data_IF_887903859220
#
_entry.id   IF_887903859220
#
_cell.length_a   1.000
_cell.length_b   1.000
_cell.length_c   1.000
_cell.angle_alpha   90.00
_cell.angle_beta   90.00
_cell.angle_gamma   90.00
#
_symmetry.space_group_name_H-M   'P 1'
#
loop_
_entity.id
_entity.type
_entity.pdbx_description
1 polymer ?
#
# COMPACT_ATOMS: atom_id res chain seq x y z
N UNK A 1 -13.09 -72.29 -22.23
CA UNK A 1 -14.37 -72.24 -21.34
C UNK A 1 -13.98 -71.56 -19.86
N UNK A 2 -14.73 -71.04 -19.91
CA UNK A 2 -15.04 -70.42 -18.36
C UNK A 2 -14.58 -68.83 -17.87
N UNK A 3 -15.37 -68.18 -17.97
CA UNK A 3 -15.54 -66.59 -17.47
C UNK A 3 -15.56 -66.78 -15.52
N UNK A 4 -14.89 -65.76 -15.17
CA UNK A 4 -15.17 -64.93 -13.99
C UNK A 4 -14.44 -63.60 -14.08
N UNK A 5 -15.18 -62.58 -14.19
CA UNK A 5 -16.06 -61.40 -13.99
C UNK A 5 -15.29 -61.27 -11.99
N UNK A 6 -15.10 -60.17 -12.22
CA UNK A 6 -14.94 -59.70 -10.69
C UNK A 6 -15.32 -57.51 -10.84
N UNK A 7 -15.97 -57.68 -10.96
CA UNK A 7 -16.75 -56.34 -10.59
C UNK A 7 -15.70 -55.85 -9.84
N UNK A 8 -15.47 -54.57 -9.90
CA UNK A 8 -15.21 -53.52 -8.87
C UNK A 8 -16.03 -52.74 -9.07
N UNK A 9 -16.80 -52.42 -8.10
CA UNK A 9 -18.20 -51.46 -7.81
C UNK A 9 -17.21 -50.02 -8.18
N UNK A 10 -17.94 -49.33 -8.53
CA UNK A 10 -18.08 -47.75 -8.45
C UNK A 10 -19.07 -47.35 -7.35
N UNK A 11 -18.07 -47.23 -6.42
CA UNK A 11 -18.51 -46.36 -5.21
C UNK A 11 -18.45 -44.78 -4.84
N UNK A 12 -19.53 -44.05 -4.99
CA UNK A 12 -19.48 -42.85 -4.22
C UNK A 12 -18.87 -41.60 -4.86
N UNK A 13 -19.45 -41.20 -5.82
CA UNK A 13 -19.51 -39.45 -6.56
C UNK A 13 -20.62 -38.98 -4.90
N UNK A 14 -19.71 -38.83 -4.00
CA UNK A 14 -20.42 -37.98 -2.98
C UNK A 14 -19.96 -36.57 -3.71
N UNK A 15 -21.04 -35.97 -4.28
CA UNK A 15 -21.36 -35.03 -4.78
C UNK A 15 -21.14 -33.78 -3.28
N UNK A 16 -19.75 -33.35 -3.16
CA UNK A 16 -19.36 -32.52 -1.36
C UNK A 16 -19.60 -31.15 -2.36
N UNK A 17 -21.11 -30.10 -2.90
CA UNK A 17 -21.31 -29.14 -3.11
C UNK A 17 -20.07 -28.55 -2.25
N UNK A 18 -19.22 -28.10 -3.00
CA UNK A 18 -17.81 -26.40 -3.07
C UNK A 18 -18.64 -25.44 -2.67
N UNK A 19 -20.03 -25.33 -1.64
CA UNK A 19 -20.56 -24.16 -1.65
C UNK A 19 -20.15 -23.25 -0.41
N UNK A 20 -19.63 -22.20 -1.05
CA UNK A 20 -18.88 -21.44 -0.20
C UNK A 20 -18.31 -21.27 1.23
N UNK A 21 -17.33 -21.75 1.47
CA UNK A 21 -16.70 -21.23 2.66
C UNK A 21 -16.43 -19.58 2.57
N UNK A 22 -17.18 -18.85 2.16
CA UNK A 22 -16.97 -17.62 2.14
C UNK A 22 -16.43 -17.33 3.34
N UNK A 23 -15.57 -17.02 3.58
CA UNK A 23 -14.90 -16.85 5.02
C UNK A 23 -14.99 -15.37 4.47
N UNK A 24 -15.84 -14.83 5.52
CA UNK A 24 -16.29 -13.75 5.68
C UNK A 24 -15.07 -12.52 6.43
N UNK A 25 -14.37 -12.52 5.54
CA UNK A 25 -13.04 -12.21 5.57
C UNK A 25 -13.60 -10.97 6.87
N UNK A 26 -13.02 -10.82 7.84
CA UNK A 26 -13.39 -9.79 8.90
C UNK A 26 -13.08 -8.31 8.66
N UNK A 27 -13.90 -7.53 8.14
CA UNK A 27 -13.31 -6.05 8.33
C UNK A 27 -12.22 -6.09 8.93
N UNK A 28 -10.67 -5.20 8.24
CA UNK A 28 -10.06 -4.50 9.25
C UNK A 28 -10.33 -2.91 9.22
N UNK A 29 -10.61 -2.74 8.53
CA UNK A 29 -11.47 -1.18 8.71
C UNK A 29 -12.65 -1.20 10.22
N UNK A 30 -12.18 -0.47 11.56
CA UNK A 30 -12.89 -0.28 12.53
C UNK A 30 -13.41 1.01 12.33
N UNK A 31 -15.01 1.40 12.63
CA UNK A 31 -15.45 3.09 12.46
C UNK A 31 -14.90 3.46 11.21
N UNK A 32 -14.66 2.95 9.95
CA UNK A 32 -14.60 2.93 8.84
C UNK A 32 -14.67 2.55 7.46
N UNK A 33 -15.21 2.90 6.40
CA UNK A 33 -15.54 2.71 5.56
C UNK A 33 -14.44 1.70 4.67
N UNK A 34 -14.77 0.62 4.35
CA UNK A 34 -14.13 -0.35 3.56
C UNK A 34 -14.18 -0.23 2.34
N UNK A 35 -13.35 0.16 1.03
CA UNK A 35 -13.63 0.36 -0.33
C UNK A 35 -12.56 -0.07 -1.25
N UNK A 36 -12.72 -0.80 -2.28
CA UNK A 36 -12.02 -1.27 -2.81
C UNK A 36 -11.34 0.18 -3.98
N UNK A 37 -10.38 0.04 -4.36
CA UNK A 37 -9.23 0.66 -5.37
C UNK A 37 -8.58 -0.03 -5.65
N UNK A 38 -8.16 0.64 -6.70
CA UNK A 38 -6.78 0.26 -7.84
C UNK A 38 -5.58 0.82 -7.41
N UNK A 39 -4.97 0.06 -6.91
CA UNK A 39 -3.74 0.22 -6.63
C UNK A 39 -2.52 0.39 -8.09
N UNK A 40 -1.77 1.25 -7.93
CA UNK A 40 -0.26 1.31 -8.90
C UNK A 40 0.75 0.95 -8.42
N UNK A 41 1.59 0.01 -8.78
CA UNK A 41 2.52 -0.92 -8.19
C UNK A 41 3.62 -0.13 -9.21
N UNK A 42 5.06 0.27 -8.82
CA UNK A 42 6.03 -0.07 -9.70
C UNK A 42 7.41 0.06 -9.16
N UNK A 43 8.30 0.14 -10.13
CA UNK A 43 9.90 -0.19 -9.61
C UNK A 43 10.95 0.21 -10.49
N UNK A 44 12.07 0.08 -9.88
CA UNK A 44 13.12 0.39 -10.68
C UNK A 44 13.99 -0.73 -10.55
N UNK A 45 14.52 -1.13 -11.47
CA UNK A 45 15.63 -2.93 -11.34
C UNK A 45 16.83 -2.32 -11.74
N UNK A 46 17.95 -1.18 -11.20
CA UNK A 46 19.40 -1.22 -11.93
C UNK A 46 20.47 -2.18 -10.85
N UNK A 47 19.73 -2.85 -10.09
CA UNK A 47 20.53 -3.97 -9.34
C UNK A 47 20.57 -5.54 -9.30
N UNK A 48 21.26 -5.79 -8.56
CA UNK A 48 20.84 -7.17 -8.67
C UNK A 48 20.09 -7.56 -6.86
N UNK A 49 18.81 -8.15 -6.71
CA UNK A 49 18.22 -8.60 -5.87
C UNK A 49 18.90 -9.70 -4.74
N UNK A 50 19.16 -9.33 -3.58
CA UNK A 50 19.35 -10.27 -2.56
C UNK A 50 18.69 -10.67 -1.64
N UNK A 51 19.11 -11.53 -1.33
CA UNK A 51 18.25 -12.03 0.30
C UNK A 51 17.95 -11.23 1.58
N UNK A 52 19.41 -10.69 1.65
CA UNK A 52 19.96 -9.80 2.63
C UNK A 52 18.94 -8.30 2.46
N UNK A 53 19.06 -7.79 1.45
CA UNK A 53 18.00 -6.09 1.08
C UNK A 53 16.73 -6.87 1.43
N UNK A 54 16.03 -8.21 1.05
CA UNK A 54 14.32 -8.44 0.77
C UNK A 54 14.44 -8.49 2.18
N UNK A 55 15.27 -9.46 3.26
CA UNK A 55 14.85 -9.04 4.66
C UNK A 55 15.02 -7.54 5.11
N UNK A 56 16.31 -7.13 4.99
CA UNK A 56 15.73 -5.47 5.37
C UNK A 56 14.77 -4.60 4.82
N UNK A 57 13.86 -5.22 3.80
CA UNK A 57 13.11 -4.01 3.67
C UNK A 57 12.11 -4.76 4.16
N UNK A 58 11.36 -5.99 4.68
CA UNK A 58 10.93 -6.62 5.46
C UNK A 58 10.54 -6.32 6.67
N UNK A 59 11.99 -6.06 7.47
CA UNK A 59 11.65 -5.11 8.56
C UNK A 59 11.43 -3.92 8.64
N UNK A 60 11.54 -2.88 7.48
CA UNK A 60 11.27 -1.56 7.42
C UNK A 60 9.45 -1.61 6.87
N UNK A 61 9.26 -2.43 6.49
CA UNK A 61 8.29 -2.74 6.19
C UNK A 61 7.44 -2.89 7.50
N UNK A 62 7.62 -3.98 8.29
CA UNK A 62 6.85 -4.24 9.81
C UNK A 62 7.32 -2.98 10.71
N UNK A 63 8.16 -2.06 10.88
CA UNK A 63 8.47 -0.65 11.74
C UNK A 63 7.29 0.05 11.18
N UNK A 64 7.13 0.82 9.88
CA UNK A 64 6.56 1.33 9.38
C UNK A 64 4.53 0.71 10.12
N UNK A 65 4.62 0.04 9.81
CA UNK A 65 3.20 -0.73 9.91
C UNK A 65 2.91 -0.91 11.57
N UNK A 66 4.10 -1.28 12.23
CA UNK A 66 3.38 -0.75 13.73
C UNK A 66 3.60 0.72 13.73
N UNK A 67 4.63 2.01 13.48
CA UNK A 67 4.30 2.90 13.50
C UNK A 67 2.67 3.52 13.18
N UNK A 68 1.99 3.33 11.70
CA UNK A 68 0.93 3.31 11.78
C UNK A 68 -0.12 3.18 12.17
N UNK A 69 0.00 1.79 12.98
CA UNK A 69 -1.16 1.33 14.28
C UNK A 69 -0.71 1.68 15.47
N UNK A 70 0.36 2.61 15.71
CA UNK A 70 0.76 3.18 16.78
C UNK A 70 0.28 4.58 16.86
N UNK A 71 -0.02 5.27 15.96
CA UNK A 71 -0.42 6.50 15.30
C UNK A 71 -1.50 6.60 14.93
N UNK A 72 -2.68 7.17 15.46
CA UNK A 72 -4.06 7.71 14.54
C UNK A 72 -4.28 8.97 13.71
N UNK A 73 -3.44 9.97 13.90
CA UNK A 73 -3.26 11.13 13.94
C UNK A 73 -2.19 11.37 12.34
N UNK A 74 -1.27 10.83 12.05
CA UNK A 74 -0.31 11.34 11.73
C UNK A 74 -0.15 10.57 10.29
N UNK A 75 0.19 11.12 9.39
CA UNK A 75 -0.24 11.22 7.51
C UNK A 75 1.21 10.77 7.24
N UNK A 76 2.52 11.10 7.79
CA UNK A 76 3.55 10.47 6.81
C UNK A 76 4.71 9.91 7.78
N UNK A 77 5.23 9.07 7.30
CA UNK A 77 5.96 8.07 8.53
C UNK A 77 7.54 8.03 7.37
N UNK A 78 8.74 8.22 8.00
CA UNK A 78 10.01 8.12 7.73
C UNK A 78 10.69 7.10 7.73
N UNK A 79 11.17 6.08 7.26
CA UNK A 79 11.91 5.05 7.60
C UNK A 79 13.40 5.61 7.18
N UNK A 80 14.15 5.36 8.07
CA UNK A 80 15.75 5.18 7.40
C UNK A 80 17.01 4.73 8.11
N UNK A 81 17.31 3.10 7.31
CA UNK A 81 17.93 2.42 8.35
C UNK A 81 19.09 1.43 7.45
N UNK A 82 20.19 0.98 7.80
CA UNK A 82 20.83 0.24 7.03
C UNK A 82 21.08 0.24 5.16
N UNK A 83 20.92 1.01 4.58
CA UNK A 83 20.62 1.88 3.73
C UNK A 83 19.57 1.51 2.76
N UNK A 84 18.48 1.33 3.36
CA UNK A 84 17.19 1.33 3.30
C UNK A 84 16.80 2.45 3.75
N UNK A 85 15.57 3.83 2.52
CA UNK A 85 15.11 4.64 2.88
C UNK A 85 13.14 4.34 2.73
N UNK A 86 12.51 4.42 3.67
CA UNK A 86 11.13 3.62 3.19
C UNK A 86 10.12 5.51 3.45
N UNK A 87 9.19 5.07 2.89
CA UNK A 87 8.26 6.79 3.23
C UNK A 87 6.88 6.25 3.04
N UNK A 88 6.18 6.43 3.50
CA UNK A 88 4.66 6.13 3.80
C UNK A 88 3.86 7.35 3.79
N UNK A 89 2.91 7.68 2.69
CA UNK A 89 1.85 8.71 3.05
C UNK A 89 0.63 8.34 3.36
N UNK A 90 -0.43 8.63 4.05
CA UNK A 90 -1.45 7.90 4.55
C UNK A 90 -2.27 9.45 4.55
N UNK A 91 -3.50 9.53 3.49
CA UNK A 91 -3.96 11.28 3.70
C UNK A 91 -4.72 11.14 4.66
N UNK A 92 -5.50 12.28 4.95
CA UNK A 92 -6.15 13.05 6.36
C UNK A 92 -7.57 11.98 6.49
N UNK A 93 -7.94 11.35 5.59
CA UNK A 93 -8.93 10.44 5.62
C UNK A 93 -8.77 9.05 5.53
N UNK A 94 -7.25 8.59 5.18
CA UNK A 94 -7.28 7.26 5.06
C UNK A 94 -6.80 6.78 6.32
N UNK A 95 -8.08 5.81 7.12
CA UNK A 95 -7.47 5.43 8.39
C UNK A 95 -5.62 4.63 8.85
N UNK A 96 -4.99 4.61 9.33
CA UNK A 96 -3.52 4.41 9.34
C UNK A 96 -3.29 2.27 9.50
N UNK A 97 -4.48 2.36 10.66
CA UNK A 97 -4.35 0.67 11.05
C UNK A 97 -5.31 -0.19 9.55
N UNK A 98 -6.04 1.01 8.89
CA UNK A 98 -6.47 -0.27 7.54
C UNK A 98 -4.93 -0.02 6.39
N UNK A 99 -4.32 1.11 6.56
CA UNK A 99 -3.27 1.41 5.72
C UNK A 99 -2.12 0.45 5.76
N UNK A 100 -2.09 -0.04 7.39
CA UNK A 100 -0.85 -0.79 7.93
C UNK A 100 -1.51 -2.38 7.24
N UNK A 101 -2.67 -3.07 7.25
CA UNK A 101 -3.24 -4.25 7.17
C UNK A 101 -3.60 -4.52 5.62
N UNK A 102 -4.10 -3.42 5.00
CA UNK A 102 -4.27 -3.75 3.78
C UNK A 102 -3.44 -3.18 2.55
N UNK A 103 -2.61 -2.07 2.94
CA UNK A 103 -2.15 -0.98 1.86
C UNK A 103 -1.06 -1.80 1.17
N UNK A 104 -0.12 -2.54 2.11
CA UNK A 104 1.06 -3.44 2.07
C UNK A 104 0.88 -4.33 1.18
N UNK A 105 -0.24 -5.22 1.37
CA UNK A 105 -0.28 -6.37 0.61
C UNK A 105 0.43 -6.74 -0.94
N UNK A 106 0.03 -6.00 -1.20
CA UNK A 106 0.80 -6.56 -3.03
C UNK A 106 2.23 -6.15 -2.93
N UNK A 107 2.33 -5.04 -2.15
CA UNK A 107 3.89 -4.66 -1.95
C UNK A 107 4.91 -5.76 -1.32
N UNK A 108 4.36 -6.94 -0.34
CA UNK A 108 4.92 -7.66 0.17
C UNK A 108 4.90 -8.83 -0.95
N UNK A 109 3.69 -8.96 -1.75
CA UNK A 109 3.53 -10.42 -2.51
C UNK A 109 4.90 -9.92 -3.93
N UNK A 110 4.75 -8.23 -3.89
CA UNK A 110 6.07 -8.45 -5.00
C UNK A 110 7.16 -8.78 -4.17
N UNK A 111 7.44 -8.56 -3.23
CA UNK A 111 9.01 -8.93 -2.60
C UNK A 111 9.09 -10.71 -2.58
N UNK A 112 7.63 -11.10 -1.78
CA UNK A 112 8.28 -12.42 -2.00
C UNK A 112 8.69 -13.19 -3.19
N UNK A 113 7.75 -12.50 -4.31
CA UNK A 113 7.45 -13.56 -5.39
C UNK A 113 9.06 -13.03 -6.44
N UNK A 114 9.35 -11.76 -6.00
CA UNK A 114 10.72 -11.78 -7.06
C UNK A 114 11.31 -10.38 -6.60
N UNK A 115 11.64 -10.80 -5.21
CA UNK A 115 13.02 -10.07 -4.39
C UNK A 115 12.82 -7.83 -4.17
N UNK A 116 14.17 -7.52 -3.67
CA UNK A 116 13.83 -6.43 -3.34
C UNK A 116 14.58 -5.63 -4.61
N UNK A 117 14.02 -4.83 -5.60
CA UNK A 117 14.38 -4.60 -6.70
C UNK A 117 15.41 -2.64 -5.58
N UNK A 118 16.13 -2.25 -6.53
CA UNK A 118 16.61 -0.62 -6.20
C UNK A 118 15.37 -0.12 -5.58
N UNK A 119 14.29 -0.04 -5.79
CA UNK A 119 13.35 0.86 -5.27
C UNK A 119 12.17 -0.12 -6.01
N UNK A 120 11.08 0.05 -4.97
CA UNK A 120 9.78 0.15 -5.63
C UNK A 120 8.81 1.07 -4.42
N UNK A 121 7.79 0.97 -5.77
CA UNK A 121 6.27 1.88 -4.69
C UNK A 121 4.99 1.29 -4.64
N UNK A 122 3.69 1.28 -4.17
CA UNK A 122 2.67 1.39 -4.04
C UNK A 122 1.75 2.73 -3.98
N UNK A 123 0.88 3.49 -4.79
CA UNK A 123 0.34 4.22 -4.54
C UNK A 123 -1.28 3.84 -5.24
N UNK A 124 -2.12 4.50 -4.29
CA UNK A 124 -3.71 4.99 -4.66
C UNK A 124 -4.02 6.29 -4.66
N UNK A 125 -3.79 7.08 -5.78
CA UNK A 125 -3.85 8.62 -6.21
C UNK A 125 -5.30 8.95 -6.86
N UNK A 126 -6.12 9.76 -6.25
CA UNK A 126 -7.29 10.06 -7.18
C UNK A 126 -7.34 12.00 -7.61
N UNK A 127 -6.34 12.50 -7.26
CA UNK A 127 -6.52 14.16 -7.41
C UNK A 127 -6.87 14.50 -5.86
N UNK A 128 -7.38 13.62 -4.86
CA UNK A 128 -7.48 14.32 -3.57
C UNK A 128 -6.34 13.81 -2.85
N UNK A 129 -5.67 14.55 -2.03
CA UNK A 129 -4.62 14.30 -1.71
C UNK A 129 -5.55 13.36 0.10
N UNK A 130 -6.48 14.09 0.67
CA UNK A 130 -7.47 13.58 1.72
C UNK A 130 -7.52 11.67 2.08
N UNK A 131 -7.59 11.40 0.59
CA UNK A 131 -8.15 10.26 0.18
C UNK A 131 -6.63 9.30 -1.03
N UNK A 132 -5.79 10.18 -0.36
CA UNK A 132 -4.54 9.61 -1.46
C UNK A 132 -3.65 8.83 -0.01
N UNK A 133 -2.79 7.19 -0.87
CA UNK A 133 -2.19 6.27 -0.03
C UNK A 133 -1.53 5.82 -0.49
N UNK A 134 0.08 6.12 -0.11
CA UNK A 134 1.83 5.12 -0.72
C UNK A 134 2.12 4.84 -0.26
N UNK A 135 2.79 3.76 -0.33
CA UNK A 135 4.77 3.47 0.18
C UNK A 135 5.20 3.41 -0.92
N UNK A 136 6.95 4.18 -0.22
CA UNK A 136 7.92 3.70 -1.49
C UNK A 136 9.26 3.24 -0.37
N UNK A 137 10.05 2.52 -1.11
CA UNK A 137 11.26 1.93 -0.56
C UNK A 137 12.38 1.65 -1.15
N UNK A 138 13.58 2.42 -0.93
CA UNK A 138 14.83 2.49 -2.09
C UNK A 138 15.77 2.07 -1.01
N UNK A 139 16.64 1.17 -1.60
CA UNK A 139 17.66 0.12 -0.98
C UNK A 139 18.88 1.10 -1.41
N UNK A 140 19.25 1.89 -2.12
CA UNK A 140 19.93 2.69 -2.12
C UNK A 140 20.37 3.76 -1.60
N UNK A 141 19.69 4.23 -0.38
CA UNK A 141 19.90 5.37 0.15
C UNK A 141 19.60 6.81 -0.23
N UNK A 142 18.44 7.06 -1.13
CA UNK A 142 18.48 8.26 -1.82
C UNK A 142 17.18 8.64 -1.40
N UNK A 143 17.45 9.17 -0.16
CA UNK A 143 16.82 9.89 0.65
C UNK A 143 15.91 10.81 -0.36
N UNK A 144 16.21 11.52 -1.05
CA UNK A 144 15.34 13.31 -1.69
C UNK A 144 14.39 12.22 -3.03
N UNK A 145 14.61 11.56 -3.32
CA UNK A 145 13.64 10.54 -4.50
C UNK A 145 12.60 9.94 -3.66
N UNK A 146 12.83 9.70 -2.46
CA UNK A 146 11.86 8.77 -1.71
C UNK A 146 11.15 10.20 -1.20
N UNK A 147 11.51 11.10 -0.91
CA UNK A 147 10.67 12.24 -0.31
C UNK A 147 9.90 12.75 -1.53
N UNK A 148 10.87 13.36 -2.63
CA UNK A 148 9.53 13.41 -3.84
C UNK A 148 8.53 12.20 -4.15
N UNK A 149 8.31 11.55 -4.09
CA UNK A 149 7.10 10.45 -4.35
C UNK A 149 6.06 11.10 -2.95
N UNK A 150 6.57 11.91 -1.80
CA UNK A 150 5.55 11.70 -1.17
C UNK A 150 5.20 13.05 -0.97
N UNK A 151 5.79 13.95 -1.90
CA UNK A 151 5.39 15.31 -1.96
C UNK A 151 4.54 15.18 -3.13
N UNK A 152 4.45 14.45 -4.39
CA UNK A 152 3.35 14.43 -5.29
C UNK A 152 1.79 13.78 -4.50
N UNK A 153 1.82 12.77 -3.26
CA UNK A 153 1.25 11.86 -2.87
C UNK A 153 0.35 13.18 -2.10
N UNK A 154 0.86 13.86 -1.14
CA UNK A 154 0.42 14.80 -0.33
C UNK A 154 0.12 15.71 -1.18
N UNK A 155 0.11 16.33 -2.70
CA UNK A 155 -0.51 16.95 -3.58
C UNK A 155 -1.57 16.38 -4.04
N UNK A 156 -2.00 15.33 -4.34
CA UNK A 156 -2.71 14.28 -4.58
C UNK A 156 -2.31 14.02 -6.55
N UNK A 157 -0.83 13.75 -6.68
CA UNK A 157 -0.37 13.41 -7.71
C UNK A 157 0.57 11.81 -7.36
N UNK A 158 -0.06 11.87 -8.65
CA UNK A 158 0.87 9.75 -8.96
C UNK A 158 2.61 10.19 -9.03
N UNK A 159 3.12 9.32 -8.86
CA UNK A 159 4.41 9.13 -9.54
C UNK A 159 4.57 8.89 -10.76
N UNK A 160 4.89 9.10 -11.34
CA UNK A 160 4.82 9.17 -12.72
C UNK A 160 6.26 8.40 -13.80
N UNK A 161 7.16 8.67 -13.02
CA UNK A 161 8.35 8.76 -13.77
C UNK A 161 8.54 7.55 -13.44
N UNK A 162 8.29 6.37 -13.59
CA UNK A 162 9.00 4.96 -13.26
C UNK A 162 8.51 4.02 -14.42
N UNK A 163 9.34 3.61 -14.96
CA UNK A 163 9.55 2.91 -16.48
C UNK A 163 8.16 1.67 -16.31
N UNK A 164 8.88 0.69 -15.38
CA UNK A 164 7.75 -0.46 -14.97
C UNK A 164 6.80 -0.12 -14.07
N UNK A 165 5.10 -0.08 -14.37
CA UNK A 165 3.87 0.12 -13.41
C UNK A 165 3.56 -1.24 -13.79
N UNK A 166 2.14 -1.61 -12.92
CA UNK A 166 1.29 -2.37 -13.00
C UNK A 166 -0.15 -1.88 -12.18
N UNK A 167 -0.98 -2.17 -12.23
CA UNK A 167 -2.31 -1.89 -11.75
C UNK A 167 -2.84 -3.51 -10.93
N UNK A 168 -2.64 -3.09 -9.64
CA UNK A 168 -3.85 -3.96 -8.52
C UNK A 168 -4.97 -3.82 -8.47
N UNK A 169 -6.25 -4.75 -9.10
CA UNK A 169 -7.72 -4.05 -8.61
C UNK A 169 -8.14 -4.51 -7.27
N UNK A 170 -9.39 -3.79 -6.90
CA UNK A 170 -10.09 -4.15 -5.67
C UNK A 170 -9.22 -4.54 -4.46
N UNK A 171 -8.47 -3.66 -4.49
CA UNK A 171 -7.42 -3.57 -2.97
C UNK A 171 -8.28 -2.43 -2.17
N UNK A 172 -8.78 -2.94 -0.94
CA UNK A 172 -9.06 -2.38 0.26
C UNK A 172 -8.24 -1.53 0.76
N UNK A 173 -8.72 -0.30 1.27
CA UNK A 173 -8.82 0.80 1.95
C UNK A 173 -9.40 1.39 2.82
N UNK A 174 -9.23 1.26 3.97
CA UNK A 174 -10.26 1.90 5.11
C UNK A 174 -10.32 3.93 5.04
N UNK A 175 -11.59 3.81 5.08
CA UNK A 175 -11.78 5.71 5.10
C UNK A 175 -12.14 6.20 6.37
N UNK A 176 -11.81 7.13 6.69
CA UNK A 176 -12.20 7.88 8.09
C UNK A 176 -13.78 8.37 7.29
N UNK A 177 -14.66 8.46 7.92
CA UNK A 177 -15.40 9.82 7.93
C UNK A 177 -15.04 11.85 7.67
N UNK A 178 -15.49 12.24 6.85
CA UNK A 178 -14.78 13.68 7.15
C UNK A 178 -14.66 14.77 8.33
N UNK A 179 -15.90 14.17 9.21
CA UNK A 179 -15.60 14.64 10.47
C UNK A 179 -14.17 14.25 11.47
N UNK A 180 -14.07 12.88 10.74
CA UNK A 180 -13.16 11.74 12.00
C UNK A 180 -12.12 11.92 11.24
N UNK A 181 -11.63 13.10 10.22
CA UNK A 181 -10.51 12.98 9.57
C UNK A 181 -9.02 13.53 10.64
N UNK A 182 -8.19 13.29 9.91
CA UNK A 182 -6.68 13.72 11.00
C UNK A 182 -6.55 15.26 10.55
N UNK A 183 -5.91 15.66 11.69
CA UNK A 183 -5.53 17.18 11.19
C UNK A 183 -5.08 17.06 9.97
N UNK A 184 -5.20 18.22 9.32
CA UNK A 184 -3.55 18.47 7.98
C UNK A 184 -2.64 19.02 8.69
N UNK A 185 -1.46 18.61 8.94
CA UNK A 185 -0.88 18.90 9.81
C UNK A 185 0.62 19.39 8.52
N UNK A 186 1.20 20.24 8.29
CA UNK A 186 2.67 20.70 7.78
C UNK A 186 3.68 19.32 8.79
N UNK A 187 3.73 18.31 8.27
CA UNK A 187 4.52 17.76 8.07
C UNK A 187 6.16 18.09 7.45
N UNK A 188 7.28 18.70 7.63
CA UNK A 188 8.52 19.54 7.01
C UNK A 188 8.90 18.36 6.53
N UNK A 189 8.77 17.05 6.64
CA UNK A 189 9.33 15.88 5.86
C UNK A 189 8.76 15.58 4.61
N UNK A 190 7.57 15.72 4.73
CA UNK A 190 6.50 15.54 3.07
C UNK A 190 6.18 16.51 2.33
N UNK A 191 7.37 17.85 2.55
CA UNK A 191 7.22 19.23 1.81
C UNK A 191 5.90 19.92 2.48
N UNK A 192 5.76 21.39 3.06
CA UNK A 192 4.98 21.95 3.80
C UNK A 192 3.72 22.02 2.62
N UNK A 193 1.98 21.57 3.17
CA UNK A 193 1.44 21.81 1.91
C UNK A 193 1.10 22.89 1.88
N UNK A 194 1.90 23.11 0.12
CA UNK A 194 1.13 24.47 -0.26
C UNK A 194 -0.24 24.56 -0.70
N UNK A 195 -0.67 25.12 0.67
CA UNK A 195 -2.11 25.37 0.91
C UNK A 195 -2.37 26.02 0.03
N UNK A 196 -3.22 25.68 -1.54
CA UNK A 196 -3.87 26.72 -2.10
C UNK A 196 -4.72 28.00 -1.64
N UNK A 197 -4.78 27.98 -0.70
CA UNK A 197 -5.20 29.11 -0.04
C UNK A 197 -4.88 30.24 -0.15
N UNK A 198 -3.54 30.25 -0.43
CA UNK A 198 -2.55 31.70 -1.19
C UNK A 198 -3.01 32.10 -2.48
N UNK A 199 -3.42 31.48 -2.95
CA UNK A 199 -4.14 31.88 -4.59
C UNK A 199 -4.93 32.86 -4.52
N UNK A 200 -6.02 33.45 -3.25
CA UNK A 200 -7.02 33.76 -3.24
C UNK A 200 -7.12 35.23 -2.35
N UNK A 201 -5.77 35.61 -2.13
CA UNK A 201 -6.33 37.28 -1.87
C UNK A 201 -5.18 37.90 -2.68
N UNK A 202 -5.00 38.15 -3.66
CA UNK A 202 -4.76 39.64 -4.38
C UNK A 202 -5.86 40.02 -5.45
N UNK A 203 -6.97 40.40 -5.13
CA UNK A 203 -7.45 41.29 -6.19
C UNK A 203 -6.98 42.69 -5.17
N UNK A 204 -6.20 43.43 -6.38
CA UNK A 204 -5.77 44.74 -5.86
C UNK A 204 -6.83 45.68 -6.19
N UNK A 205 -7.12 46.41 -4.85
CA UNK A 205 -8.08 47.62 -5.55
C UNK A 205 -8.59 48.63 -6.55
#
# INVERSE_FOLDING_TARGET
MKYIFLLFLVAFVNGRSWEGLLLQKRSTCSNSDEVGRSFTFGYINDGGKTDENKRKVYDAINEVKSWLMASKDRQAYRYTKDNIVGYVWAGSMVQNSGAANNGFKNLIYELDNWGMPNMFYIEYVNGNPMHGWGAIFDQTGNLERVQEAVKLWSAGQSVKKFANRKTYQSQSLCYLSYSGRKNEGNDGEAACCWTAHMLYTRIPA
#
